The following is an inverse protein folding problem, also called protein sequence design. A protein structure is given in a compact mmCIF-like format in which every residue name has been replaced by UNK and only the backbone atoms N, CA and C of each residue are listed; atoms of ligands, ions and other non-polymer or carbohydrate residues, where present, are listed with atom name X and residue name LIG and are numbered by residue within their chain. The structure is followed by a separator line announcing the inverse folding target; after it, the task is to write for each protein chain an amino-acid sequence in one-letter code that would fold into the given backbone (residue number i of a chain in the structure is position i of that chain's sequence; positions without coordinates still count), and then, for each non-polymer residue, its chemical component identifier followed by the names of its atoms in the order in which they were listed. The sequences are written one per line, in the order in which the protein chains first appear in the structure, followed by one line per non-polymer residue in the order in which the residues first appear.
data_IF_884829453365
#
_entry.id   IF_884829453365
#
_cell.length_a   1.000
_cell.length_b   1.000
_cell.length_c   1.000
_cell.angle_alpha   90.00
_cell.angle_beta   90.00
_cell.angle_gamma   90.00
#
_symmetry.space_group_name_H-M   'P 1'
#
loop_
_entity.id
_entity.type
_entity.pdbx_description
1 polymer ?
#
# COMPACT_ATOMS: atom_id res chain seq x y z
N UNK A 1 -3.38 4.51 10.31
CA UNK A 1 -2.58 5.09 9.49
C UNK A 1 -2.88 5.08 7.95
N UNK A 2 -3.19 5.79 6.70
CA UNK A 2 -3.85 5.32 5.57
C UNK A 2 -3.04 3.87 4.84
N UNK A 3 -1.93 3.73 4.70
CA UNK A 3 -1.63 2.54 4.56
C UNK A 3 -2.06 1.55 5.23
N UNK A 4 -2.03 1.28 6.25
CA UNK A 4 -2.60 0.19 7.39
C UNK A 4 -3.98 -0.24 6.78
N UNK A 5 -4.65 0.83 6.65
CA UNK A 5 -6.25 0.73 6.69
C UNK A 5 -6.72 0.24 5.25
N UNK A 6 -5.50 0.29 3.79
CA UNK A 6 -5.42 -0.15 2.73
C UNK A 6 -5.18 -1.95 2.83
N UNK A 7 -3.81 -1.72 3.79
CA UNK A 7 -3.30 -3.34 4.15
C UNK A 7 -4.25 -3.91 4.70
N UNK A 8 -5.20 -3.79 5.88
CA UNK A 8 -6.12 -4.49 6.45
C UNK A 8 -7.29 -4.99 5.47
N UNK A 9 -7.36 -4.67 4.11
CA UNK A 9 -8.49 -5.27 3.11
C UNK A 9 -7.69 -7.08 3.02
N UNK A 10 -6.61 -7.19 2.80
CA UNK A 10 -5.67 -8.32 3.12
C UNK A 10 -6.90 -9.54 3.55
N UNK A 11 -7.52 -9.19 4.58
CA UNK A 11 -8.30 -10.18 5.15
C UNK A 11 -9.83 -10.55 4.48
N UNK A 12 -10.22 -9.82 3.22
CA UNK A 12 -11.29 -10.15 2.55
C UNK A 12 -10.69 -10.75 0.85
N UNK A 13 -9.38 -10.93 0.68
CA UNK A 13 -8.82 -11.45 -0.25
C UNK A 13 -8.56 -12.76 -0.23
N UNK A 14 -9.55 -13.39 -1.37
CA UNK A 14 -8.98 -14.38 -1.43
C UNK A 14 -8.03 -15.15 -2.23
N UNK A 15 -7.12 -16.01 -1.69
CA UNK A 15 -5.95 -16.51 -2.36
C UNK A 15 -6.10 -17.85 -2.74
N UNK A 16 -7.01 -17.42 -4.82
CA UNK A 16 -7.69 -18.76 -5.02
C UNK A 16 -6.57 -18.61 -6.38
N UNK A 17 -6.71 -20.36 -6.93
CA UNK A 17 -5.95 -20.36 -8.33
C UNK A 17 -6.84 -19.44 -9.79
N UNK A 18 -7.57 -19.17 -9.21
CA UNK A 18 -8.61 -17.91 -10.25
C UNK A 18 -8.85 -16.35 -9.43
N UNK A 19 -7.33 -15.60 -8.53
CA UNK A 19 -7.85 -15.00 -7.91
C UNK A 19 -8.99 -13.46 -7.90
N UNK A 20 -8.06 -13.03 -9.45
CA UNK A 20 -9.40 -12.16 -9.86
C UNK A 20 -10.71 -12.51 -10.02
N UNK A 21 -10.63 -13.35 -10.58
CA UNK A 21 -12.63 -14.37 -10.91
C UNK A 21 -13.18 -14.05 -9.90
N UNK A 22 -12.05 -14.77 -8.09
CA UNK A 22 -13.33 -14.97 -7.24
C UNK A 22 -13.20 -13.78 -6.40
N UNK A 23 -12.62 -12.38 -6.53
CA UNK A 23 -12.53 -11.22 -5.94
C UNK A 23 -13.19 -10.39 -6.28
N UNK A 24 -13.43 -10.02 -8.26
CA UNK A 24 -14.15 -9.68 -8.90
C UNK A 24 -15.14 -8.81 -8.28
N UNK A 25 -16.43 -9.25 -7.31
CA UNK A 25 -17.03 -8.28 -7.04
C UNK A 25 -16.96 -7.61 -6.12
N UNK A 26 -15.48 -7.67 -5.40
CA UNK A 26 -14.63 -6.98 -4.40
C UNK A 26 -13.80 -6.02 -4.77
N UNK A 27 -13.59 -5.41 -6.03
CA UNK A 27 -12.03 -5.14 -6.86
C UNK A 27 -12.22 -3.87 -5.88
N UNK A 28 -13.54 -2.96 -5.43
CA UNK A 28 -13.18 -1.25 -4.51
C UNK A 28 -12.61 -1.28 -3.87
N UNK A 29 -13.25 -2.95 -2.97
CA UNK A 29 -12.65 -2.87 -1.36
C UNK A 29 -11.51 -3.43 -1.09
N UNK A 30 -10.89 -4.05 -2.32
CA UNK A 30 -9.54 -4.79 -1.89
C UNK A 30 -8.70 -3.99 -2.61
N UNK A 31 -9.16 -3.51 -3.70
CA UNK A 31 -7.60 -2.71 -4.74
C UNK A 31 -6.82 -2.00 -4.56
N UNK A 32 -7.20 -1.12 -3.21
CA UNK A 32 -5.89 -0.44 -2.45
C UNK A 32 -4.84 -1.61 -1.68
N UNK A 33 -5.72 -2.67 -1.39
CA UNK A 33 -4.79 -3.74 -0.94
C UNK A 33 -3.70 -4.66 -2.35
N UNK A 34 -4.74 -4.80 -2.67
CA UNK A 34 -3.60 -5.57 -4.14
C UNK A 34 -2.70 -4.45 -4.83
N UNK A 35 -2.66 -3.32 -5.13
CA UNK A 35 -1.96 -2.24 -5.30
C UNK A 35 -0.40 -1.86 -4.06
N UNK A 36 -1.03 -1.84 -2.85
CA UNK A 36 0.13 -1.85 -1.65
C UNK A 36 1.19 -3.09 -1.96
N UNK A 37 0.66 -4.21 -2.41
CA UNK A 37 1.44 -5.57 -2.51
C UNK A 37 2.18 -5.98 -3.34
N UNK A 38 1.82 -5.39 -4.76
CA UNK A 38 1.51 -5.73 -5.50
C UNK A 38 3.32 -6.10 -6.33
N UNK A 39 3.90 -7.12 -6.66
CA UNK A 39 4.68 -7.67 -6.53
C UNK A 39 5.97 -7.22 -7.54
N UNK A 40 5.48 -6.52 -8.64
CA UNK A 40 6.29 -5.65 -9.47
C UNK A 40 6.22 -4.27 -9.71
N UNK A 41 5.32 -3.76 -8.70
CA UNK A 41 5.60 -2.09 -8.53
C UNK A 41 6.75 -1.85 -7.89
N UNK A 42 7.83 -0.95 -8.57
CA UNK A 42 8.78 -0.78 -7.92
C UNK A 42 8.72 0.49 -7.26
N UNK A 43 8.28 1.42 -7.88
CA UNK A 43 8.33 2.74 -7.02
C UNK A 43 6.74 3.38 -6.22
N UNK A 44 6.78 3.85 -5.34
CA UNK A 44 6.13 4.70 -4.59
C UNK A 44 6.07 6.11 -4.29
N UNK A 45 5.10 7.12 -5.01
CA UNK A 45 5.31 8.03 -4.40
C UNK A 45 4.00 8.81 -3.73
N UNK A 46 3.97 9.32 -2.38
CA UNK A 46 2.72 9.39 -1.64
C UNK A 46 2.84 11.16 -1.45
N UNK A 47 1.83 11.83 -1.11
CA UNK A 47 1.74 12.73 -0.68
C UNK A 47 0.11 13.05 0.21
N UNK A 48 0.61 14.01 1.15
CA UNK A 48 -0.90 14.20 2.22
C UNK A 48 -1.06 15.41 2.45
N UNK A 49 -2.01 15.97 2.79
CA UNK A 49 -3.06 17.35 2.64
C UNK A 49 -3.78 17.06 3.66
N UNK A 50 -3.89 17.96 4.66
CA UNK A 50 -4.50 18.77 5.71
C UNK A 50 -5.69 19.33 5.10
N UNK A 51 -6.96 18.65 5.00
CA UNK A 51 -7.92 19.26 5.32
C UNK A 51 -8.92 19.69 6.41
N UNK A 52 -9.82 20.30 6.70
CA UNK A 52 -10.57 20.90 7.63
C UNK A 52 -10.44 19.99 8.92
N UNK A 53 -11.28 19.05 8.58
CA UNK A 53 -10.85 17.55 10.00
C UNK A 53 -10.57 16.25 9.46
N UNK A 54 -10.07 16.33 8.33
CA UNK A 54 -9.14 15.32 7.78
C UNK A 54 -7.84 15.41 7.16
N UNK A 55 -7.14 14.23 7.10
CA UNK A 55 -6.04 14.11 6.22
C UNK A 55 -6.76 13.47 4.84
N UNK A 56 -6.20 13.56 3.52
CA UNK A 56 -6.23 13.36 2.70
C UNK A 56 -4.74 12.45 1.95
N UNK A 57 -4.68 11.43 1.72
CA UNK A 57 -3.53 10.51 1.66
C UNK A 57 -3.61 10.07 0.04
N UNK A 58 -2.61 10.42 -0.88
CA UNK A 58 -2.55 9.68 -2.19
C UNK A 58 -1.08 9.61 -2.45
N UNK A 59 -1.37 8.20 -2.92
CA UNK A 59 0.11 7.27 -3.24
C UNK A 59 -0.40 7.36 -5.08
N UNK A 60 1.09 6.89 -5.99
CA UNK A 60 1.03 6.85 -6.64
C UNK A 60 2.12 5.68 -7.07
N UNK A 61 2.08 4.60 -8.14
CA UNK A 61 2.62 3.41 -8.21
C UNK A 61 3.08 3.42 -9.68
N UNK A 62 4.62 3.00 -9.71
CA UNK A 62 4.95 2.87 -11.15
C UNK A 62 5.67 1.76 -11.02
N UNK A 63 6.04 0.16 -12.06
CA UNK A 63 4.46 0.10 -12.68
C UNK A 63 3.52 -0.02 -12.13
N UNK A 64 2.38 0.23 -12.18
CA UNK A 64 1.06 0.43 -11.97
C UNK A 64 0.53 -1.34 -11.71
N UNK A 65 -0.24 -1.38 -10.71
CA UNK A 65 -0.50 -2.88 -10.42
C UNK A 65 -2.07 -2.79 -10.59
N UNK A 66 -2.48 -3.70 -10.16
CA UNK A 66 -4.11 -3.92 -10.21
C UNK A 66 -4.52 -4.44 -11.72
N UNK A 67 -3.26 -4.74 -12.70
CA UNK A 67 -4.02 -5.23 -14.28
C UNK A 67 -4.69 -5.94 -13.86
N UNK A 68 -5.65 -6.28 -14.77
CA UNK A 68 -6.94 -7.06 -15.06
C UNK A 68 -6.51 -8.67 -15.13
N UNK A 69 -6.78 -9.72 -14.68
CA UNK A 69 -6.49 -11.17 -15.02
C UNK A 69 -6.48 -11.67 -14.49
N UNK A 70 -6.46 -13.02 -14.02
CA UNK A 70 -5.97 -13.81 -12.86
C UNK A 70 -4.65 -14.37 -13.29
N UNK A 71 -3.62 -14.09 -14.39
CA UNK A 71 -1.90 -14.20 -14.10
C UNK A 71 -1.87 -13.55 -13.46
N UNK A 72 -1.90 -11.28 -13.76
CA UNK A 72 -1.73 -10.88 -13.73
C UNK A 72 -1.50 -11.29 -12.08
N UNK A 73 -2.64 -11.22 -11.29
CA UNK A 73 -2.70 -11.15 -9.95
C UNK A 73 -1.70 -12.42 -9.42
N UNK A 74 -2.00 -13.76 -9.60
CA UNK A 74 -1.05 -14.93 -9.07
C UNK A 74 0.30 -14.29 -9.15
N UNK A 75 0.73 -13.70 -10.02
CA UNK A 75 2.28 -13.49 -10.28
C UNK A 75 2.80 -11.89 -9.12
N UNK A 76 1.77 -11.39 -8.97
CA UNK A 76 1.54 -10.35 -8.17
C UNK A 76 1.34 -10.22 -6.97
N UNK A 77 0.27 -10.86 -6.43
CA UNK A 77 0.01 -10.90 -5.00
C UNK A 77 -0.21 -12.51 -4.34
N UNK A 78 0.99 -12.46 -3.56
CA UNK A 78 1.11 -13.60 -2.99
C UNK A 78 0.46 -13.98 -1.55
N UNK A 79 -0.14 -14.78 -0.78
CA UNK A 79 -0.77 -15.07 0.22
C UNK A 79 0.69 -14.61 1.32
N UNK A 80 0.00 -14.50 2.44
CA UNK A 80 0.90 -13.92 4.06
C UNK A 80 1.94 -15.32 4.32
N UNK A 81 3.05 -14.90 4.12
CA UNK A 81 4.16 -16.19 5.02
C UNK A 81 3.90 -16.36 6.22
N UNK A 82 3.23 -17.97 6.14
CA UNK A 82 2.91 -17.95 7.43
C UNK A 82 3.78 -18.56 8.76
N UNK A 83 5.11 -19.03 8.14
CA UNK A 83 6.07 -19.33 9.22
C UNK A 83 7.71 -18.64 8.49
N UNK A 84 7.40 -17.16 9.43
CA UNK A 84 8.85 -16.41 9.70
C UNK A 84 8.66 -16.50 10.96
N UNK A 85 9.73 -17.07 11.62
CA UNK A 85 10.66 -17.03 12.86
C UNK A 85 10.29 -14.88 12.74
N UNK A 86 9.71 -14.61 13.50
CA UNK A 86 9.33 -13.64 13.85
C UNK A 86 11.40 -12.07 12.77
N UNK A 87 11.12 -11.77 11.88
CA UNK A 87 11.82 -10.39 11.43
C UNK A 87 10.82 -9.65 12.41
N UNK A 88 11.18 -9.50 13.89
CA UNK A 88 10.71 -7.72 14.31
C UNK A 88 11.67 -6.64 13.05
N UNK A 89 10.42 -6.42 12.47
CA UNK A 89 11.35 -4.99 11.91
C UNK A 89 11.36 -4.26 12.96
N UNK A 90 12.12 -3.82 13.39
CA UNK A 90 12.57 -2.92 14.49
C UNK A 90 12.29 -0.87 14.43
N UNK A 91 10.80 -0.86 14.27
CA UNK A 91 10.25 0.24 13.76
C UNK A 91 10.78 1.78 14.70
N UNK A 92 11.83 1.02 15.65
CA UNK A 92 12.70 2.35 16.50
C UNK A 92 13.84 3.01 15.34
N UNK A 93 14.43 2.19 14.29
CA UNK A 93 15.13 3.13 13.17
C UNK A 93 14.17 3.85 12.34
N UNK A 94 13.24 4.35 12.45
CA UNK A 94 12.71 5.17 11.18
C UNK A 94 12.26 6.54 11.63
N UNK A 95 12.29 6.79 12.92
CA UNK A 95 12.55 8.08 13.61
C UNK A 95 13.83 9.04 13.35
N UNK A 96 15.08 8.31 12.73
CA UNK A 96 16.20 8.99 12.12
C UNK A 96 16.20 9.47 10.34
N UNK A 97 14.58 9.53 9.66
CA UNK A 97 15.10 10.19 8.74
C UNK A 97 14.24 11.29 8.53
N UNK A 98 13.27 12.39 9.06
CA UNK A 98 12.60 13.03 9.50
C UNK A 98 13.29 14.21 9.70
N UNK A 99 13.72 15.38 9.09
CA UNK A 99 14.16 16.30 10.23
C UNK A 99 12.67 16.99 10.69
N UNK A 100 12.32 16.97 11.83
CA UNK A 100 11.68 17.68 12.81
C UNK A 100 11.48 19.13 12.78
N UNK A 101 12.11 19.84 11.56
CA UNK A 101 11.65 21.24 11.07
C UNK A 101 10.07 21.77 11.13
N UNK A 102 9.69 22.27 12.20
CA UNK A 102 7.96 22.71 12.33
C UNK A 102 7.89 23.51 10.93
N UNK A 103 7.52 23.78 10.03
CA UNK A 103 6.68 24.85 9.04
C UNK A 103 5.40 24.65 9.18
N UNK A 104 5.31 26.31 9.92
CA UNK A 104 4.10 26.72 9.92
C UNK A 104 3.29 27.27 9.05
N UNK A 105 3.50 26.94 7.57
CA UNK A 105 2.92 27.28 6.37
C UNK A 105 2.48 25.82 5.78
N UNK A 106 1.64 25.53 5.34
CA UNK A 106 0.17 24.37 4.79
C UNK A 106 1.25 24.18 3.42
N UNK A 107 1.85 23.59 3.68
CA UNK A 107 2.99 23.02 2.49
C UNK A 107 2.36 21.46 2.47
N UNK A 108 2.34 20.88 1.43
CA UNK A 108 2.42 19.75 0.39
C UNK A 108 3.95 18.82 0.48
N UNK A 109 3.61 18.03 1.26
CA UNK A 109 5.01 17.18 1.05
C UNK A 109 5.25 16.39 0.55
N UNK A 110 5.44 16.22 -0.68
CA UNK A 110 6.18 15.29 -1.22
C UNK A 110 7.52 14.47 -1.31
N UNK A 111 6.94 13.33 -0.30
CA UNK A 111 8.24 12.70 -0.44
C UNK A 111 8.40 11.53 -1.81
N UNK A 112 8.85 11.89 -2.80
CA UNK A 112 9.71 11.13 -3.66
C UNK A 112 10.81 10.33 -3.29
N UNK A 113 10.83 8.57 -2.80
CA UNK A 113 11.88 7.69 -2.79
C UNK A 113 11.67 6.99 -3.66
N UNK A 114 13.22 7.73 -4.28
CA UNK A 114 13.78 6.61 -5.62
C UNK A 114 14.26 5.54 -5.06
#
# INVERSE_FOLDING_TARGET
MAVKAWYDKNVLYKFTSTPYTDNRGQTSEIGAFTQVVWASTAQVGCGAARGTNCYVVSCRYAPPGNIIGDSYYLANVFPPVTNRRSLEVDFASVDDVLPTSGDSDGGVVITSVA
#
